data_IF_840410517661
#
_entry.id   IF_840410517661
#
_cell.length_a   1.000
_cell.length_b   1.000
_cell.length_c   1.000
_cell.angle_alpha   90.00
_cell.angle_beta   90.00
_cell.angle_gamma   90.00
#
_symmetry.space_group_name_H-M   'P 1'
#
loop_
_entity.id
_entity.type
_entity.pdbx_description
1 polymer ?
#
# COMPACT_ATOMS: atom_id res chain seq x y z
N UNK A 1 -5.76 -63.26 1.42
CA UNK A 1 -4.69 -62.73 1.65
C UNK A 1 -5.07 -60.24 1.08
N UNK A 2 -5.98 -60.08 0.40
CA UNK A 2 -6.74 -59.05 -0.82
C UNK A 2 -6.99 -57.87 0.38
N UNK A 3 -7.75 -58.21 1.25
CA UNK A 3 -8.56 -57.15 2.20
C UNK A 3 -7.47 -56.61 3.20
N UNK A 4 -6.79 -57.23 3.04
CA UNK A 4 -5.46 -56.35 4.15
C UNK A 4 -4.70 -55.21 3.48
N UNK A 5 -4.42 -56.03 2.45
CA UNK A 5 -3.79 -55.01 1.49
C UNK A 5 -4.05 -53.46 0.72
N UNK A 6 -5.90 -53.88 0.64
CA UNK A 6 -6.99 -52.53 -0.08
C UNK A 6 -6.52 -51.62 1.58
N UNK A 7 -7.12 -52.30 2.57
CA UNK A 7 -7.25 -51.41 3.99
C UNK A 7 -6.07 -50.53 4.02
N UNK A 8 -4.87 -51.03 3.87
CA UNK A 8 -3.52 -50.26 4.59
C UNK A 8 -3.44 -49.56 3.12
N UNK A 9 -3.72 -50.29 1.43
CA UNK A 9 -3.43 -48.46 0.34
C UNK A 9 -4.39 -47.71 0.82
N UNK A 10 -5.64 -48.10 0.99
CA UNK A 10 -7.12 -46.88 1.23
C UNK A 10 -6.21 -45.94 2.63
N UNK A 11 -6.10 -46.41 3.39
CA UNK A 11 -5.83 -45.62 4.64
C UNK A 11 -4.06 -44.62 4.92
N UNK A 12 -3.23 -45.30 3.41
CA UNK A 12 -1.88 -44.72 3.38
C UNK A 12 -2.65 -43.18 2.44
N UNK A 13 -3.57 -43.39 1.34
CA UNK A 13 -3.86 -42.30 0.72
C UNK A 13 -4.40 -41.66 1.56
N UNK A 14 -5.38 -41.88 2.28
CA UNK A 14 -6.42 -40.73 3.15
C UNK A 14 -5.30 -40.36 4.10
N UNK A 15 -3.82 -40.76 4.63
CA UNK A 15 -2.73 -39.73 5.46
C UNK A 15 -2.21 -39.01 4.62
N UNK A 16 -1.75 -39.74 3.29
CA UNK A 16 -1.37 -38.49 1.89
C UNK A 16 -2.25 -37.38 1.67
N UNK A 17 -3.43 -37.41 1.79
CA UNK A 17 -4.44 -36.32 1.49
C UNK A 17 -4.75 -35.02 2.71
N UNK A 18 -3.83 -35.60 3.89
CA UNK A 18 -3.90 -34.20 4.99
C UNK A 18 -2.43 -33.70 4.80
N UNK A 19 -1.50 -33.70 4.07
CA UNK A 19 -0.28 -32.81 3.98
C UNK A 19 -0.80 -31.69 3.42
N UNK A 20 -1.31 -30.87 4.06
CA UNK A 20 -1.24 -29.72 3.91
C UNK A 20 -0.12 -29.07 4.10
N UNK A 21 0.59 -28.39 3.41
CA UNK A 21 1.95 -27.11 3.54
C UNK A 21 1.93 -26.91 4.62
N UNK A 22 2.05 -26.57 5.83
CA UNK A 22 2.17 -25.34 6.84
C UNK A 22 3.00 -24.39 5.91
N UNK A 23 2.05 -23.24 6.04
CA UNK A 23 1.65 -22.01 5.29
C UNK A 23 2.58 -21.47 6.77
N UNK A 24 4.18 -21.38 6.20
CA UNK A 24 5.14 -20.18 7.17
C UNK A 24 4.25 -19.23 7.47
N UNK A 25 3.45 -19.08 8.96
CA UNK A 25 3.18 -18.18 9.30
C UNK A 25 3.97 -16.78 10.00
N UNK A 26 4.25 -15.89 8.50
CA UNK A 26 5.23 -14.61 8.72
C UNK A 26 4.60 -14.00 9.52
N UNK A 27 5.77 -14.17 10.70
CA UNK A 27 5.17 -13.01 11.90
C UNK A 27 5.31 -11.61 11.26
N UNK A 28 3.94 -10.95 11.19
CA UNK A 28 3.66 -9.84 10.85
C UNK A 28 4.63 -8.45 11.83
N UNK A 29 5.26 -8.12 11.14
CA UNK A 29 5.44 -6.90 11.72
C UNK A 29 4.58 -5.51 11.69
N UNK A 30 5.08 -4.72 12.62
CA UNK A 30 4.09 -4.02 13.17
C UNK A 30 4.48 -2.25 12.99
N UNK A 31 4.33 -2.02 12.30
CA UNK A 31 4.61 -0.26 12.57
C UNK A 31 3.72 0.59 13.31
N UNK A 32 4.17 1.43 14.21
CA UNK A 32 3.31 2.17 15.11
C UNK A 32 3.23 3.71 14.27
N UNK A 33 2.53 4.84 14.55
CA UNK A 33 2.42 6.05 14.53
C UNK A 33 3.07 6.95 15.84
N UNK A 34 3.04 8.06 15.94
CA UNK A 34 2.98 8.59 17.66
C UNK A 34 1.99 7.96 18.33
N UNK A 35 1.84 8.71 19.69
CA UNK A 35 0.55 8.13 20.12
C UNK A 35 -0.13 9.42 20.82
N UNK A 36 -1.34 9.19 20.59
CA UNK A 36 -2.34 10.26 21.04
C UNK A 36 -3.16 9.91 22.42
N UNK A 37 -3.47 11.13 23.08
CA UNK A 37 -4.19 10.60 24.27
C UNK A 37 -5.47 11.24 24.02
N UNK A 38 -6.12 11.38 25.27
CA UNK A 38 -7.71 11.51 25.01
C UNK A 38 -7.86 13.23 24.60
N UNK A 39 -7.66 13.77 25.59
CA UNK A 39 -7.17 14.83 24.96
C UNK A 39 -6.76 15.81 23.70
N UNK A 40 -5.76 14.88 23.42
CA UNK A 40 -5.50 14.84 21.67
C UNK A 40 -6.96 14.86 21.22
N UNK A 41 -7.27 13.43 21.32
CA UNK A 41 -8.55 13.13 20.25
C UNK A 41 -9.42 13.60 20.42
N UNK A 42 -9.69 14.24 21.84
CA UNK A 42 -10.98 15.13 21.86
C UNK A 42 -10.49 16.30 20.86
N UNK A 43 -9.61 16.79 20.75
CA UNK A 43 -9.34 17.81 20.19
C UNK A 43 -8.94 18.00 18.80
N UNK A 44 -9.11 16.86 18.48
CA UNK A 44 -9.01 16.13 16.96
C UNK A 44 -7.63 15.93 16.17
N UNK A 45 -7.09 14.57 16.04
CA UNK A 45 -6.01 14.28 15.51
C UNK A 45 -6.25 14.22 14.29
N UNK A 46 -4.81 14.89 13.29
CA UNK A 46 -4.25 14.48 11.81
C UNK A 46 -3.34 13.97 12.08
N UNK A 47 -3.27 12.80 11.21
CA UNK A 47 -2.09 11.79 11.64
C UNK A 47 -1.69 12.05 9.68
N UNK A 48 -0.93 12.29 9.64
CA UNK A 48 -0.25 12.25 8.14
C UNK A 48 1.12 11.48 8.07
N UNK A 49 1.77 11.25 7.03
CA UNK A 49 3.02 10.68 6.97
C UNK A 49 4.22 10.47 7.73
N UNK A 50 4.26 12.51 8.12
CA UNK A 50 5.16 12.56 9.01
C UNK A 50 4.67 12.14 10.80
N UNK A 51 3.75 11.68 10.61
CA UNK A 51 3.17 11.20 12.23
C UNK A 51 3.48 10.20 12.38
N UNK A 52 3.23 9.45 11.14
CA UNK A 52 2.78 8.28 11.19
C UNK A 52 3.79 7.26 9.61
N UNK A 53 4.87 6.66 10.06
CA UNK A 53 6.35 5.93 9.20
C UNK A 53 5.43 4.81 8.30
N UNK A 54 4.43 4.04 8.63
CA UNK A 54 3.31 3.08 7.82
C UNK A 54 2.90 4.03 6.62
N UNK A 55 2.45 5.19 5.95
CA UNK A 55 2.21 5.50 5.30
C UNK A 55 3.06 6.02 4.19
N UNK A 56 2.54 6.16 3.03
CA UNK A 56 3.67 6.18 1.97
C UNK A 56 4.02 7.86 1.41
N UNK A 57 5.37 7.60 1.54
CA UNK A 57 6.25 8.47 1.70
C UNK A 57 7.55 8.86 0.46
N UNK A 58 7.42 9.73 0.02
CA UNK A 58 8.49 9.93 -1.30
C UNK A 58 9.90 10.93 -0.74
N UNK A 59 10.61 10.64 -0.49
CA UNK A 59 12.26 11.11 0.26
C UNK A 59 12.16 11.97 -0.19
N UNK A 60 12.74 12.19 -1.86
CA UNK A 60 13.50 12.67 -2.45
C UNK A 60 12.45 14.10 -2.84
N UNK A 61 11.25 13.64 -3.46
CA UNK A 61 10.22 15.10 -3.47
C UNK A 61 9.94 15.74 -2.35
N UNK A 62 9.89 15.16 -1.74
CA UNK A 62 9.14 15.43 0.34
C UNK A 62 7.11 15.42 0.12
N UNK A 63 7.18 14.00 -0.87
CA UNK A 63 5.77 14.09 -0.88
C UNK A 63 5.20 12.54 -0.01
N UNK A 64 3.86 13.25 0.47
CA UNK A 64 2.76 12.56 1.05
C UNK A 64 1.24 12.09 0.65
N UNK A 65 0.95 11.05 0.60
CA UNK A 65 -0.82 11.80 0.42
C UNK A 65 -1.86 11.19 1.21
N UNK A 66 -1.11 10.63 2.06
CA UNK A 66 -2.68 9.93 3.39
C UNK A 66 -2.79 10.69 4.73
N UNK A 67 -3.95 10.69 5.11
CA UNK A 67 -4.43 11.44 6.17
C UNK A 67 -5.23 10.52 6.40
N UNK A 68 -5.15 10.37 7.96
CA UNK A 68 -6.04 10.12 8.86
C UNK A 68 -6.51 10.53 10.11
N UNK A 69 -7.70 10.90 10.04
CA UNK A 69 -8.33 12.30 11.03
C UNK A 69 -9.21 11.18 12.16
N UNK A 70 -8.75 11.78 12.97
CA UNK A 70 -9.65 11.23 14.54
C UNK A 70 -10.44 12.17 15.38
N UNK A 71 -11.43 11.83 15.66
CA UNK A 71 -11.93 13.02 16.63
C UNK A 71 -13.40 11.97 17.65
N UNK A 72 -12.73 12.38 18.76
CA UNK A 72 -13.85 11.57 19.67
C UNK A 72 -14.45 12.83 20.62
N UNK A 73 -15.62 12.61 20.80
CA UNK A 73 -16.76 13.34 22.15
C UNK A 73 -16.49 13.79 23.23
N UNK A 74 -14.87 13.71 23.62
CA UNK A 74 -14.71 13.90 24.70
C UNK A 74 -13.26 13.41 25.34
N UNK A 75 -12.44 13.82 26.21
CA UNK A 75 -11.20 14.12 26.47
C UNK A 75 -11.04 12.41 27.60
N UNK A 76 -12.02 11.91 28.25
CA UNK A 76 -12.40 10.41 28.62
C UNK A 76 -13.14 9.53 27.60
N UNK A 77 -13.77 10.05 26.44
CA UNK A 77 -14.79 9.18 25.74
C UNK A 77 -13.60 8.13 25.04
N UNK A 78 -14.33 6.75 24.88
CA UNK A 78 -13.46 5.39 23.93
C UNK A 78 -14.54 5.29 22.72
N UNK A 79 -15.40 6.06 22.76
CA UNK A 79 -16.38 6.53 20.98
C UNK A 79 -15.97 7.19 20.57
N UNK A 80 -15.45 6.66 19.11
CA UNK A 80 -15.67 8.01 17.77
C UNK A 80 -17.08 7.60 16.94
N UNK A 81 -17.82 8.92 17.19
CA UNK A 81 -18.62 9.01 16.44
C UNK A 81 -19.17 8.89 15.21
N UNK A 82 -20.18 9.03 14.09
CA UNK A 82 -19.78 8.56 12.79
C UNK A 82 -19.61 9.48 12.20
N UNK A 83 -18.53 9.24 11.09
CA UNK A 83 -18.01 10.40 10.22
C UNK A 83 -16.71 10.97 11.05
N UNK A 84 -16.50 10.74 12.40
CA UNK A 84 -14.82 11.29 12.98
C UNK A 84 -14.10 10.60 12.97
N UNK A 85 -13.82 9.35 12.35
CA UNK A 85 -12.83 8.27 11.63
C UNK A 85 -12.97 8.47 10.24
N UNK A 86 -12.11 9.35 9.71
CA UNK A 86 -11.59 9.84 8.28
C UNK A 86 -10.20 9.22 7.50
N UNK A 87 -10.36 7.83 6.99
CA UNK A 87 -9.16 7.93 5.87
C UNK A 87 -9.41 8.62 5.06
N UNK A 88 -8.36 9.44 4.36
CA UNK A 88 -8.02 9.94 2.85
C UNK A 88 -6.64 9.89 2.19
N UNK A 89 -7.01 9.95 1.13
CA UNK A 89 -5.95 9.91 0.08
C UNK A 89 -5.76 11.04 -0.77
N UNK A 90 -4.80 11.52 -1.46
CA UNK A 90 -4.84 12.55 -2.67
C UNK A 90 -4.21 12.35 -3.62
N UNK A 91 -3.92 12.33 -5.21
CA UNK A 91 -3.18 12.37 -5.60
C UNK A 91 -1.81 13.65 -5.91
N UNK A 92 -1.00 13.02 -6.36
CA UNK A 92 0.46 13.80 -5.55
C UNK A 92 1.00 13.47 -7.33
N UNK A 93 2.01 14.83 -7.35
CA UNK A 93 2.97 14.73 -8.63
C UNK A 93 4.30 14.03 -8.05
N UNK A 94 5.12 13.31 -8.52
CA UNK A 94 6.62 12.83 -8.58
C UNK A 94 6.90 13.22 -9.70
N UNK A 95 8.31 13.30 -9.94
CA UNK A 95 9.10 13.80 -10.97
C UNK A 95 9.29 12.47 -11.51
N UNK A 96 9.52 12.35 -13.09
CA UNK A 96 10.09 10.88 -13.71
C UNK A 96 11.50 10.85 -13.03
N UNK A 97 12.01 9.40 -12.69
CA UNK A 97 13.00 9.05 -12.74
C UNK A 97 14.22 9.96 -13.87
N UNK A 98 13.57 9.49 -15.19
CA UNK A 98 14.19 10.05 -16.20
C UNK A 98 14.28 11.80 -16.66
N UNK A 99 15.28 12.27 -17.08
CA UNK A 99 14.41 13.54 -17.70
C UNK A 99 13.74 13.79 -18.91
N UNK A 100 12.62 13.87 -19.22
CA UNK A 100 12.09 14.09 -20.04
C UNK A 100 12.05 15.47 -20.87
N UNK A 101 11.59 15.64 -21.86
CA UNK A 101 12.00 16.69 -22.67
C UNK A 101 10.37 17.14 -22.66
N UNK A 102 10.19 18.60 -22.61
CA UNK A 102 8.76 19.48 -22.07
C UNK A 102 7.92 19.05 -23.30
N UNK A 103 7.01 18.78 -23.62
CA UNK A 103 5.56 18.60 -24.50
C UNK A 103 4.82 20.00 -24.47
N UNK A 104 5.41 20.79 -25.68
CA UNK A 104 4.00 22.10 -25.75
C UNK A 104 2.77 21.88 -25.45
N UNK A 105 2.04 22.51 -24.56
CA UNK A 105 0.35 22.36 -23.86
C UNK A 105 0.23 21.38 -23.18
N UNK A 106 1.16 20.69 -22.20
CA UNK A 106 0.31 19.67 -21.66
C UNK A 106 0.92 20.10 -20.06
N UNK A 107 0.19 19.75 -19.32
CA UNK A 107 0.03 19.97 -17.59
C UNK A 107 1.25 18.61 -17.11
N UNK A 108 2.17 18.55 -16.32
CA UNK A 108 3.01 17.33 -15.37
C UNK A 108 3.80 16.50 -15.97
N UNK A 109 4.44 17.40 -17.74
CA UNK A 109 4.94 16.86 -18.34
C UNK A 109 6.58 16.45 -18.05
N UNK A 110 6.69 16.28 -16.72
CA UNK A 110 7.73 15.73 -16.43
C UNK A 110 7.62 14.56 -14.74
N UNK A 111 6.30 14.60 -14.62
CA UNK A 111 5.60 14.23 -13.81
C UNK A 111 4.51 12.56 -13.91
N UNK A 112 4.24 12.07 -12.60
CA UNK A 112 3.61 11.43 -12.94
C UNK A 112 2.67 11.46 -11.62
N UNK A 113 1.13 10.92 -11.54
CA UNK A 113 0.20 10.98 -10.58
C UNK A 113 0.35 9.75 -9.57
N UNK A 114 0.70 9.95 -8.11
CA UNK A 114 1.01 8.56 -7.27
C UNK A 114 0.11 9.22 -6.11
N UNK A 115 -0.28 7.80 -5.14
CA UNK A 115 -0.88 8.15 -3.77
C UNK A 115 -0.27 6.49 -2.89
N UNK A 116 -0.75 7.58 -2.10
CA UNK A 116 -0.83 6.35 -1.14
C UNK A 116 -1.69 5.08 -1.28
N UNK A 117 -1.97 3.99 -1.07
CA UNK A 117 -3.26 3.30 -0.65
C UNK A 117 -3.19 2.57 0.20
N UNK A 118 -3.91 2.52 1.81
CA UNK A 118 -3.45 1.71 2.64
C UNK A 118 -2.11 1.55 2.39
N UNK A 119 -1.19 2.07 3.20
CA UNK A 119 0.47 2.11 3.38
C UNK A 119 1.32 1.53 1.90
N UNK A 120 0.54 1.60 0.84
CA UNK A 120 0.74 0.99 -0.10
C UNK A 120 0.92 2.08 -1.44
N UNK A 121 2.33 2.09 -2.17
CA UNK A 121 2.67 3.50 -3.13
C UNK A 121 1.86 2.95 -4.33
N UNK A 122 0.92 3.46 -5.03
CA UNK A 122 0.30 3.13 -6.34
C UNK A 122 0.33 4.64 -7.57
N UNK A 123 -0.32 3.92 -9.15
CA UNK A 123 -0.20 5.02 -9.91
C UNK A 123 -1.43 4.88 -10.44
N UNK A 124 -2.29 6.49 -10.32
CA UNK A 124 -3.23 7.04 -11.07
C UNK A 124 -3.26 6.94 -12.35
N UNK A 125 -4.39 6.57 -13.27
CA UNK A 125 -4.06 6.87 -14.77
C UNK A 125 -4.77 7.89 -15.26
N UNK A 126 -5.58 8.52 -14.16
CA UNK A 126 -5.47 10.21 -14.85
C UNK A 126 -5.13 11.10 -13.20
N UNK A 127 -4.62 12.07 -13.73
CA UNK A 127 -3.93 13.01 -12.93
C UNK A 127 -5.06 13.68 -12.27
N UNK A 128 -5.88 13.70 -12.07
CA UNK A 128 -7.16 14.47 -11.45
C UNK A 128 -8.14 13.30 -10.77
N UNK A 129 -8.22 11.94 -11.16
CA UNK A 129 -8.90 11.22 -10.48
C UNK A 129 -8.61 9.75 -9.91
N UNK A 130 -8.64 9.44 -9.08
CA UNK A 130 -8.03 8.55 -8.19
C UNK A 130 -8.72 7.25 -8.19
N UNK A 131 -9.80 6.63 -8.88
CA UNK A 131 -10.82 5.95 -8.72
C UNK A 131 -10.44 4.88 -10.29
N UNK A 132 -8.99 4.76 -11.07
CA UNK A 132 -8.34 3.81 -11.38
C UNK A 132 -6.77 3.86 -11.16
N UNK A 133 -6.52 3.02 -10.22
CA UNK A 133 -4.85 2.67 -9.50
C UNK A 133 -4.57 1.51 -10.39
N UNK A 134 -3.39 1.46 -10.61
CA UNK A 134 -2.13 0.73 -10.93
C UNK A 134 -1.03 0.82 -10.12
N UNK A 135 -0.10 -0.47 -10.06
CA UNK A 135 1.23 -0.62 -9.55
C UNK A 135 2.03 0.00 -10.48
N UNK A 136 2.80 0.80 -10.26
CA UNK A 136 4.45 1.09 -10.97
C UNK A 136 5.05 -0.16 -10.87
N UNK A 137 5.23 -0.20 -12.29
CA UNK A 137 6.67 -1.18 -12.62
C UNK A 137 7.71 -1.06 -13.03
N UNK A 138 8.33 0.36 -13.36
CA UNK A 138 9.15 0.88 -13.83
C UNK A 138 8.85 2.51 -13.64
N UNK A 139 10.60 3.09 -13.02
CA UNK A 139 10.40 3.96 -13.42
C UNK A 139 12.27 4.32 -13.15
N UNK A 140 12.94 4.86 -14.28
CA UNK A 140 14.39 4.36 -14.27
C UNK A 140 14.57 5.06 -15.40
N UNK A 141 15.87 6.02 -14.90
CA UNK A 141 16.98 6.51 -16.06
C UNK A 141 18.27 6.01 -16.71
N UNK A 142 18.01 4.67 -15.91
CA UNK A 142 19.44 3.73 -16.71
C UNK A 142 19.52 3.55 -18.28
N UNK A 143 20.59 3.55 -18.74
CA UNK A 143 20.64 3.23 -20.27
C UNK A 143 20.65 1.52 -20.80
N UNK A 144 19.91 1.07 -21.66
CA UNK A 144 19.92 0.11 -22.42
C UNK A 144 20.33 0.08 -23.53
N UNK A 145 21.41 -0.62 -24.20
CA UNK A 145 21.09 -0.62 -25.60
C UNK A 145 20.27 -2.19 -26.18
N UNK A 146 19.39 -2.06 -26.68
CA UNK A 146 18.66 -2.88 -27.63
C UNK A 146 19.76 -3.48 -28.89
N UNK A 147 19.80 -4.63 -28.74
CA UNK A 147 20.22 -5.65 -29.88
C UNK A 147 19.48 -5.94 -30.98
N UNK A 148 19.45 -6.19 -32.03
CA UNK A 148 18.76 -7.05 -33.05
C UNK A 148 18.47 -8.26 -32.61
N UNK A 149 17.20 -8.66 -32.52
CA UNK A 149 16.62 -10.05 -32.16
C UNK A 149 16.71 -10.24 -30.38
N UNK A 150 17.05 -9.16 -29.58
CA UNK A 150 16.97 -9.46 -28.28
C UNK A 150 15.40 -9.23 -27.96
N UNK A 151 14.72 -10.79 -27.19
CA UNK A 151 13.61 -10.12 -27.07
C UNK A 151 13.07 -11.70 -25.80
#
# INVERSE_FOLDING_TARGET
MNRFTTIALVALLAIAAFIVPASAQMDAIEVRSTVYNGTDAAAGVSITPADFAGFFYDIDDNIGSEMLNITTEGTTSRTIAESNLAYSTTIEQVDYAADFEAEAGTSNNGSYPVLGLFAEKYVALDDNSPDELVKLLLDSDDKYTLRTGSA
#
